data_IF_015744770157
#
_entry.id   IF_015744770157
#
_cell.length_a   1.000
_cell.length_b   1.000
_cell.length_c   1.000
_cell.angle_alpha   90.00
_cell.angle_beta   90.00
_cell.angle_gamma   90.00
#
_symmetry.space_group_name_H-M   'P 1'
#
loop_
_entity.id
_entity.type
_entity.pdbx_description
1 polymer ?
#
# COMPACT_ATOMS: atom_id res chain seq x y z
N UNK A 1 -14.06 -8.81 -21.17
CA UNK A 1 -13.50 -10.05 -20.84
C UNK A 1 -12.05 -10.08 -19.83
N UNK A 2 -10.97 -9.28 -20.43
CA UNK A 2 -9.92 -9.52 -19.48
C UNK A 2 -10.01 -9.03 -18.30
N UNK A 3 -10.73 -7.62 -18.15
CA UNK A 3 -11.72 -7.48 -16.72
C UNK A 3 -12.15 -8.13 -15.99
N UNK A 4 -12.94 -9.02 -16.30
CA UNK A 4 -13.85 -9.51 -15.25
C UNK A 4 -12.88 -11.02 -14.98
N UNK A 5 -11.97 -11.69 -16.69
CA UNK A 5 -10.75 -12.27 -15.55
C UNK A 5 -10.00 -11.64 -14.53
N UNK A 6 -9.50 -10.81 -14.50
CA UNK A 6 -8.42 -10.08 -13.62
C UNK A 6 -9.67 -10.09 -12.12
N UNK A 7 -10.34 -9.72 -11.77
CA UNK A 7 -11.11 -9.53 -11.24
C UNK A 7 -11.69 -10.77 -10.80
N UNK A 8 -12.53 -11.93 -11.40
CA UNK A 8 -12.54 -13.07 -10.87
C UNK A 8 -11.42 -13.95 -10.11
N UNK A 9 -10.25 -14.23 -11.12
CA UNK A 9 -9.01 -14.36 -10.09
C UNK A 9 -8.36 -13.69 -9.15
N UNK A 10 -8.13 -12.23 -8.56
CA UNK A 10 -8.32 -11.54 -7.73
C UNK A 10 -9.31 -11.82 -6.58
N UNK A 11 -10.47 -12.01 -6.79
CA UNK A 11 -11.08 -12.14 -5.53
C UNK A 11 -11.21 -14.20 -5.26
N UNK A 12 -11.01 -14.97 -6.08
CA UNK A 12 -10.15 -16.06 -5.75
C UNK A 12 -8.58 -16.68 -5.01
N UNK A 13 -7.81 -15.70 -5.42
CA UNK A 13 -6.62 -16.02 -4.74
C UNK A 13 -6.29 -15.18 -3.70
N UNK A 14 -7.53 -14.18 -3.23
CA UNK A 14 -7.29 -13.43 -2.31
C UNK A 14 -7.91 -14.66 -1.14
N UNK A 15 -9.04 -15.68 -1.25
CA UNK A 15 -9.87 -16.55 -0.68
C UNK A 15 -9.03 -18.05 -0.41
N UNK A 16 -8.33 -18.33 -1.66
CA UNK A 16 -7.75 -19.70 -1.49
C UNK A 16 -5.84 -19.58 -1.64
N UNK A 17 -5.39 -18.80 -1.89
CA UNK A 17 -4.12 -18.30 -2.31
C UNK A 17 -3.80 -19.05 -3.90
N UNK A 18 -2.91 -18.40 -4.48
CA UNK A 18 -2.30 -17.93 -5.76
C UNK A 18 -2.40 -19.57 -6.09
N UNK A 19 -1.68 -20.44 -5.05
CA UNK A 19 -1.36 -21.52 -5.83
C UNK A 19 -2.43 -22.75 -5.70
N UNK A 20 -3.51 -22.73 -5.25
CA UNK A 20 -4.62 -23.40 -4.91
C UNK A 20 -5.84 -23.05 -5.98
N UNK A 21 -5.23 -22.33 -6.96
CA UNK A 21 -6.82 -21.48 -8.13
C UNK A 21 -5.95 -22.22 -9.29
N UNK A 22 -6.50 -22.80 -9.98
CA UNK A 22 -6.14 -23.36 -11.79
C UNK A 22 -6.66 -21.95 -12.67
N UNK A 23 -6.20 -22.51 -13.74
CA UNK A 23 -6.98 -21.78 -14.30
C UNK A 23 -7.85 -22.49 -15.42
N UNK A 24 -8.20 -23.80 -14.99
CA UNK A 24 -9.37 -24.33 -15.15
C UNK A 24 -10.45 -23.69 -13.88
N UNK A 25 -10.32 -23.38 -13.01
CA UNK A 25 -11.13 -23.08 -11.76
C UNK A 25 -11.52 -21.42 -11.79
N UNK A 26 -10.77 -20.56 -12.72
CA UNK A 26 -10.82 -19.29 -13.20
C UNK A 26 -12.27 -19.17 -14.18
N UNK A 27 -11.78 -20.22 -15.78
CA UNK A 27 -12.60 -20.54 -16.26
C UNK A 27 -14.12 -20.79 -16.24
N UNK A 28 -14.29 -21.63 -15.35
CA UNK A 28 -15.42 -22.60 -15.04
C UNK A 28 -16.24 -21.53 -14.36
N UNK A 29 -15.75 -20.54 -13.57
CA UNK A 29 -16.46 -19.89 -12.65
C UNK A 29 -17.05 -18.61 -13.55
N UNK A 30 -16.38 -18.07 -14.83
CA UNK A 30 -16.45 -17.13 -15.65
C UNK A 30 -17.29 -17.50 -17.14
N UNK A 31 -17.63 -19.29 -17.04
CA UNK A 31 -18.32 -20.23 -18.09
C UNK A 31 -17.45 -19.75 -19.47
N UNK A 32 -16.02 -19.78 -20.09
CA UNK A 32 -15.30 -19.40 -20.82
C UNK A 32 -14.42 -20.22 -20.71
N UNK A 33 -14.10 -21.00 -21.85
CA UNK A 33 -12.84 -21.83 -22.73
C UNK A 33 -11.77 -21.32 -21.98
N UNK A 34 -10.99 -22.37 -21.71
CA UNK A 34 -9.44 -22.06 -21.76
C UNK A 34 -8.78 -21.67 -22.87
N UNK A 35 -9.10 -21.71 -24.34
CA UNK A 35 -9.21 -21.00 -25.27
C UNK A 35 -8.94 -19.54 -25.20
N UNK A 36 -10.29 -19.29 -24.68
CA UNK A 36 -10.99 -17.74 -24.37
C UNK A 36 -9.69 -17.19 -23.39
N UNK A 37 -9.80 -17.83 -22.28
CA UNK A 37 -8.52 -17.38 -21.14
C UNK A 37 -7.47 -17.26 -21.78
N UNK A 38 -6.58 -18.17 -22.63
CA UNK A 38 -5.38 -17.85 -23.46
C UNK A 38 -5.27 -16.69 -24.23
N UNK A 39 -6.54 -16.18 -25.05
CA UNK A 39 -6.34 -15.16 -25.68
C UNK A 39 -5.91 -13.60 -25.25
N UNK A 40 -6.21 -13.52 -23.60
CA UNK A 40 -5.37 -12.18 -22.76
C UNK A 40 -4.10 -12.63 -22.30
N UNK A 41 -4.24 -13.87 -21.52
CA UNK A 41 -3.16 -14.38 -20.75
C UNK A 41 -2.32 -15.71 -21.38
N UNK A 42 -1.06 -15.37 -21.43
CA UNK A 42 -0.61 -16.65 -22.03
C UNK A 42 0.15 -17.69 -21.26
N UNK A 43 -0.13 -17.47 -20.02
CA UNK A 43 0.15 -18.11 -19.22
C UNK A 43 -0.16 -17.45 -17.43
N UNK A 44 -0.69 -17.92 -16.32
CA UNK A 44 -1.15 -17.92 -15.18
C UNK A 44 -0.03 -16.68 -14.56
N UNK A 45 0.79 -16.94 -14.75
CA UNK A 45 2.02 -15.42 -14.63
C UNK A 45 1.75 -14.42 -15.00
N UNK A 46 1.12 -14.29 -16.26
CA UNK A 46 0.97 -13.07 -17.04
C UNK A 46 -0.72 -12.44 -16.21
N UNK A 47 -1.42 -13.54 -15.76
CA UNK A 47 -2.55 -12.84 -15.12
C UNK A 47 -2.14 -12.16 -13.67
N UNK A 48 -1.48 -12.54 -13.16
CA UNK A 48 -0.76 -12.37 -11.65
C UNK A 48 -0.06 -11.19 -11.81
N UNK A 49 0.47 -11.06 -12.59
CA UNK A 49 1.54 -9.54 -12.85
C UNK A 49 0.72 -8.67 -13.28
N UNK A 50 -0.78 -8.76 -14.10
CA UNK A 50 -1.65 -8.36 -14.16
C UNK A 50 -2.46 -7.15 -13.03
N UNK A 51 -2.46 -8.60 -12.51
CA UNK A 51 -3.84 -8.21 -10.98
C UNK A 51 -2.99 -7.41 -10.40
N UNK A 52 -1.19 -7.51 -9.65
CA UNK A 52 -0.48 -6.87 -9.10
C UNK A 52 -0.56 -5.29 -9.48
N UNK A 53 -0.28 -5.51 -11.16
CA UNK A 53 -0.10 -3.40 -11.44
C UNK A 53 -1.54 -3.50 -11.54
N UNK A 54 -2.92 -3.75 -11.41
CA UNK A 54 -3.85 -3.74 -10.92
C UNK A 54 -4.31 -2.73 -10.01
N UNK A 55 -4.15 -3.74 -8.62
CA UNK A 55 -4.12 -3.46 -7.44
C UNK A 55 -3.46 -2.01 -6.98
N UNK A 56 -1.89 -1.87 -7.12
CA UNK A 56 -1.47 -0.84 -7.03
C UNK A 56 -1.75 0.57 -8.09
N UNK A 57 -2.10 0.50 -9.49
CA UNK A 57 -3.07 1.25 -9.67
C UNK A 57 -4.16 2.09 -9.40
N UNK A 58 -5.04 1.42 -8.85
CA UNK A 58 -6.22 1.40 -7.94
C UNK A 58 -5.62 2.39 -6.82
N UNK A 59 -4.82 1.44 -6.07
CA UNK A 59 -4.18 2.42 -4.62
C UNK A 59 -3.69 3.38 -4.94
N UNK A 60 -2.75 4.15 -5.94
CA UNK A 60 -2.42 5.15 -6.15
C UNK A 60 -3.68 6.20 -6.88
N UNK A 61 -4.59 5.42 -7.94
CA UNK A 61 -6.08 6.51 -8.31
C UNK A 61 -6.10 6.92 -7.08
N UNK A 62 -6.64 6.09 -6.15
CA UNK A 62 -7.62 6.35 -5.02
C UNK A 62 -6.48 7.37 -3.95
N UNK A 63 -5.18 7.04 -3.89
CA UNK A 63 -4.50 8.28 -3.51
C UNK A 63 -4.48 9.84 -3.82
N UNK A 64 -4.58 9.93 -5.05
CA UNK A 64 -4.34 10.72 -6.04
C UNK A 64 -5.76 11.86 -6.03
N UNK A 65 -6.89 10.80 -6.59
CA UNK A 65 -7.89 11.68 -6.56
C UNK A 65 -8.14 12.64 -5.23
N UNK A 66 -8.09 12.11 -3.79
CA UNK A 66 -8.32 12.94 -2.94
C UNK A 66 -7.74 13.80 -2.56
N UNK A 67 -6.76 14.13 -3.05
CA UNK A 67 -5.82 15.47 -2.84
C UNK A 67 -5.97 17.14 -2.74
N UNK A 68 -7.04 16.89 -3.52
CA UNK A 68 -7.59 18.53 -4.42
C UNK A 68 -7.72 19.58 -2.93
N UNK A 69 -7.33 20.48 -3.55
CA UNK A 69 -7.67 21.59 -2.11
C UNK A 69 -6.98 21.09 -0.81
N UNK A 70 -6.21 20.37 -0.47
CA UNK A 70 -5.73 20.25 0.90
C UNK A 70 -4.22 20.32 1.13
N UNK A 71 -3.77 20.45 1.92
CA UNK A 71 -2.80 20.84 3.10
C UNK A 71 -1.92 19.60 2.78
N UNK A 72 -0.27 19.71 3.33
CA UNK A 72 0.35 18.55 3.17
C UNK A 72 -0.16 17.51 4.16
N UNK A 73 -0.64 17.94 5.48
CA UNK A 73 -0.96 17.19 7.05
C UNK A 73 -1.99 16.51 6.18
N UNK A 74 -3.04 17.08 5.40
CA UNK A 74 -4.09 16.62 5.25
C UNK A 74 -4.04 15.16 4.02
N UNK A 75 -3.20 15.52 3.28
CA UNK A 75 -2.79 14.57 2.32
C UNK A 75 -2.19 13.33 2.79
N UNK A 76 -0.93 13.53 4.00
CA UNK A 76 -0.44 12.51 4.70
C UNK A 76 -1.12 11.41 5.46
N UNK A 77 -2.36 12.09 6.20
CA UNK A 77 -3.15 11.66 6.65
C UNK A 77 -4.28 10.85 6.23
N UNK A 78 -4.37 11.39 5.17
CA UNK A 78 -5.46 10.27 4.35
C UNK A 78 -4.03 9.44 3.10
N UNK A 79 -3.26 9.59 3.08
CA UNK A 79 -2.61 8.40 2.44
C UNK A 79 -2.24 7.55 3.67
N UNK A 80 -2.34 7.77 4.83
CA UNK A 80 -1.91 6.91 6.13
C UNK A 80 -2.98 6.00 6.22
N UNK A 81 -4.27 6.78 6.12
CA UNK A 81 -5.62 5.47 6.39
C UNK A 81 -5.99 5.14 5.03
N UNK A 82 -5.59 5.59 4.20
CA UNK A 82 -5.59 4.53 2.81
C UNK A 82 -5.18 3.20 2.42
N UNK A 83 -3.25 3.16 3.40
CA UNK A 83 -2.53 1.96 3.53
C UNK A 83 -3.30 1.23 4.77
N UNK A 84 -3.80 1.81 5.79
CA UNK A 84 -4.31 1.15 6.85
C UNK A 84 -5.66 0.27 6.80
N UNK A 85 -6.35 0.91 5.46
CA UNK A 85 -7.45 0.23 4.78
C UNK A 85 -7.13 -0.72 4.26
N UNK A 86 -5.65 -0.26 3.65
CA UNK A 86 -5.58 -1.86 2.55
C UNK A 86 -4.56 -2.61 2.66
N UNK A 87 -3.99 -2.58 4.08
CA UNK A 87 -3.57 -3.64 4.91
C UNK A 87 -4.41 -4.49 5.80
N UNK A 88 -5.82 -4.03 6.16
CA UNK A 88 -6.44 -4.29 6.60
C UNK A 88 -7.54 -5.08 5.65
N UNK A 89 -7.42 -4.92 4.48
CA UNK A 89 -7.70 -5.82 3.49
C UNK A 89 -7.30 -6.84 2.69
N UNK A 90 -5.72 -6.96 2.82
CA UNK A 90 -4.79 -7.55 2.17
C UNK A 90 -5.30 -8.98 3.00
N UNK A 91 -5.23 -9.95 1.62
CA UNK A 91 -5.06 -11.66 2.04
C UNK A 91 -3.72 -11.92 2.12
N UNK A 92 -3.55 -12.34 3.40
CA UNK A 92 -2.33 -13.04 3.91
C UNK A 92 -1.63 -14.26 3.02
N UNK A 93 -2.83 -14.82 2.39
CA UNK A 93 -2.69 -16.41 1.52
C UNK A 93 -1.86 -15.55 0.42
N UNK A 94 -2.86 -14.69 -0.34
CA UNK A 94 -2.36 -14.23 -1.76
C UNK A 94 -0.49 -13.38 -1.52
N UNK A 95 0.07 -12.93 -0.37
CA UNK A 95 0.97 -11.82 -0.19
C UNK A 95 1.98 -13.45 0.30
N UNK A 96 1.48 -14.37 0.61
CA UNK A 96 2.31 -15.55 1.20
C UNK A 96 2.83 -16.35 -0.27
N UNK A 97 1.68 -16.57 -1.23
CA UNK A 97 1.87 -17.39 -2.46
C UNK A 97 2.54 -16.65 -3.52
N UNK A 98 2.55 -15.33 -3.16
CA UNK A 98 3.01 -14.51 -4.52
C UNK A 98 5.05 -14.55 -4.01
N UNK A 99 5.23 -14.25 -2.65
CA UNK A 99 6.18 -14.63 -1.96
C UNK A 99 7.16 -16.02 -2.29
N UNK A 100 6.08 -16.61 -2.13
CA UNK A 100 6.79 -18.23 -2.10
C UNK A 100 7.03 -18.71 -3.73
N UNK A 101 6.32 -18.71 -4.42
CA UNK A 101 5.53 -19.17 -6.00
C UNK A 101 6.23 -18.02 -6.55
N UNK A 102 6.37 -17.27 -6.88
CA UNK A 102 6.81 -15.91 -7.82
C UNK A 102 7.57 -14.66 -7.02
N UNK A 103 8.43 -14.70 -6.66
CA UNK A 103 9.44 -14.04 -5.81
C UNK A 103 10.10 -12.91 -6.62
N UNK A 104 10.31 -13.16 -8.27
CA UNK A 104 10.48 -12.13 -9.18
C UNK A 104 9.44 -11.43 -8.99
N UNK A 105 8.02 -11.58 -9.38
CA UNK A 105 7.37 -10.99 -9.71
C UNK A 105 6.78 -9.94 -7.93
N UNK A 106 6.81 -10.53 -6.80
CA UNK A 106 7.03 -10.08 -5.61
C UNK A 106 8.23 -8.85 -5.38
N UNK A 107 8.93 -9.84 -5.76
CA UNK A 107 10.02 -8.51 -5.71
C UNK A 107 10.11 -6.83 -6.71
N UNK A 108 9.55 -7.36 -8.33
CA UNK A 108 8.92 -6.12 -8.49
C UNK A 108 8.10 -4.75 -8.00
N UNK A 109 7.30 -5.69 -7.57
CA UNK A 109 5.68 -5.23 -6.69
C UNK A 109 6.40 -4.34 -5.75
N UNK A 110 7.15 -4.98 -4.77
CA UNK A 110 8.06 -4.13 -3.91
C UNK A 110 9.11 -3.21 -4.44
N UNK A 111 10.08 -2.88 -5.27
CA UNK A 111 10.79 -1.99 -5.73
C UNK A 111 9.91 -1.03 -6.45
N UNK A 112 8.57 -1.35 -7.12
CA UNK A 112 7.58 -0.33 -7.70
C UNK A 112 6.94 1.03 -6.37
N UNK A 113 6.76 -0.18 -5.44
CA UNK A 113 6.14 0.46 -4.08
C UNK A 113 6.80 1.24 -3.36
N UNK A 114 8.07 0.49 -3.19
CA UNK A 114 8.99 1.55 -2.62
C UNK A 114 9.47 2.76 -3.06
N UNK A 115 9.39 2.97 -4.26
CA UNK A 115 9.76 4.61 -5.74
C UNK A 115 8.78 5.26 -5.13
N UNK A 116 7.47 4.90 -4.94
CA UNK A 116 6.27 5.39 -5.37
C UNK A 116 6.38 6.33 -3.49
N UNK A 117 6.73 5.13 -2.57
CA UNK A 117 6.46 5.26 -1.25
C UNK A 117 7.18 6.98 -1.07
N UNK A 118 8.33 6.79 -1.78
CA UNK A 118 9.69 7.80 -1.55
C UNK A 118 9.31 8.83 -2.23
N UNK A 119 9.20 8.56 -3.16
CA UNK A 119 8.71 10.16 -4.17
C UNK A 119 7.69 10.85 -3.77
N UNK A 120 6.28 9.98 -3.07
CA UNK A 120 5.60 10.90 -2.55
C UNK A 120 5.93 11.58 -1.47
N UNK A 121 6.00 10.46 -0.54
CA UNK A 121 6.24 11.23 0.77
C UNK A 121 7.32 12.53 0.98
N UNK A 122 8.64 12.14 -0.04
CA UNK A 122 9.66 13.39 -0.28
C UNK A 122 9.02 14.65 -0.83
N UNK A 123 7.71 14.68 -1.75
CA UNK A 123 6.91 15.73 -2.28
C UNK A 123 5.82 16.29 -1.27
N UNK A 124 5.65 15.12 -0.36
CA UNK A 124 4.62 15.77 0.73
C UNK A 124 5.25 16.46 1.65
N UNK A 125 6.88 16.30 2.40
CA UNK A 125 7.55 16.51 2.66
C UNK A 125 8.28 18.00 2.52
N UNK A 126 8.28 18.15 1.17
CA UNK A 126 8.62 19.46 0.49
C UNK A 126 7.31 20.66 0.48
N UNK A 127 6.56 19.80 0.40
CA UNK A 127 5.22 21.15 -0.12
C UNK A 127 5.30 21.10 1.56
N UNK A 128 4.89 20.58 2.62
CA UNK A 128 4.73 20.46 3.81
C UNK A 128 5.35 21.94 4.32
N UNK A 129 6.81 22.10 3.60
CA UNK A 129 7.75 22.92 4.64
C UNK A 129 7.48 24.25 3.71
N UNK A 130 6.87 24.26 2.62
CA UNK A 130 6.87 25.13 2.34
C UNK A 130 5.20 26.35 2.37
N UNK A 131 4.44 25.41 2.86
CA UNK A 131 3.50 25.68 3.22
C UNK A 131 3.26 25.69 5.03
N UNK A 132 4.43 25.74 5.65
CA UNK A 132 5.21 26.09 6.99
C UNK A 132 4.25 25.24 7.87
N UNK A 133 4.02 24.02 7.53
CA UNK A 133 3.63 23.14 8.70
C UNK A 133 4.80 22.09 8.99
N UNK A 134 5.65 21.63 7.94
CA UNK A 134 6.37 21.12 8.63
C UNK A 134 8.24 21.24 8.92
N UNK A 135 8.58 21.38 9.83
CA UNK A 135 10.29 21.68 10.15
C UNK A 135 10.77 22.30 8.86
N UNK A 136 11.72 22.99 8.60
CA UNK A 136 12.44 23.50 7.79
C UNK A 136 13.87 23.18 7.52
N UNK A 137 14.52 22.27 8.84
CA UNK A 137 15.78 21.65 8.79
C UNK A 137 15.91 20.15 8.95
N UNK A 138 14.91 19.58 7.68
CA UNK A 138 15.19 18.21 7.44
C UNK A 138 15.66 18.05 6.22
N UNK A 139 16.41 17.04 6.64
CA UNK A 139 17.07 16.36 5.55
C UNK A 139 16.19 15.72 4.85
N UNK A 140 15.38 16.30 3.94
CA UNK A 140 14.66 15.56 3.16
C UNK A 140 14.58 14.17 2.76
N UNK A 141 16.06 14.62 1.80
CA UNK A 141 16.31 13.04 0.91
C UNK A 141 16.66 11.93 1.58
N UNK A 142 17.35 12.07 3.20
CA UNK A 142 17.66 11.20 4.05
C UNK A 142 16.93 10.55 4.85
N UNK A 143 15.78 11.62 5.12
CA UNK A 143 14.39 11.32 5.73
C UNK A 143 13.40 9.93 4.87
N UNK A 144 13.38 10.57 3.77
CA UNK A 144 12.97 9.93 2.78
C UNK A 144 13.64 8.25 2.32
N UNK A 145 14.68 8.22 2.31
CA UNK A 145 15.09 7.02 1.92
C UNK A 145 15.23 6.61 3.63
N UNK A 146 15.45 6.71 4.57
CA UNK A 146 14.98 6.18 6.01
C UNK A 146 13.68 5.49 6.06
N UNK A 147 12.70 6.25 5.60
CA UNK A 147 11.53 5.49 5.82
C UNK A 147 11.33 4.70 4.89
N UNK A 148 11.44 4.88 3.74
CA UNK A 148 11.45 3.50 2.80
C UNK A 148 12.18 2.02 3.24
N UNK A 149 13.56 2.61 3.86
CA UNK A 149 14.20 1.07 4.44
C UNK A 149 13.62 0.42 5.42
N UNK A 150 13.05 1.28 6.62
CA UNK A 150 12.12 1.21 7.50
C UNK A 150 10.98 0.88 7.35
N UNK A 151 10.40 1.21 6.76
CA UNK A 151 9.18 0.42 6.18
C UNK A 151 8.98 -1.18 5.18
N UNK A 152 10.70 -1.25 4.81
CA UNK A 152 10.45 -3.17 4.43
C UNK A 152 11.09 -3.72 5.46
N UNK A 153 12.05 -3.10 6.35
CA UNK A 153 13.08 -4.23 6.60
C UNK A 153 11.90 -4.16 8.45
N UNK A 154 11.82 -2.99 8.96
CA UNK A 154 11.52 -3.19 10.51
C UNK A 154 10.31 -3.65 10.44
N UNK A 155 9.69 -3.35 9.85
CA UNK A 155 7.87 -3.29 9.65
C UNK A 155 7.93 -4.79 9.51
N UNK A 156 8.56 -5.49 8.42
CA UNK A 156 8.12 -6.70 8.16
C UNK A 156 8.91 -8.08 8.92
N UNK A 157 9.66 -7.44 9.76
CA UNK A 157 10.22 -8.14 11.01
C UNK A 157 9.72 -7.79 12.49
N UNK A 158 8.91 -6.87 12.74
CA UNK A 158 7.67 -6.83 13.45
C UNK A 158 6.69 -7.29 12.97
N UNK A 159 5.62 -7.26 11.95
CA UNK A 159 5.31 -8.13 11.81
C UNK A 159 4.88 -10.05 12.09
N UNK A 160 5.87 -9.94 11.61
CA UNK A 160 6.59 -11.89 11.77
C UNK A 160 7.03 -11.93 13.16
N UNK A 161 7.41 -11.40 13.93
CA UNK A 161 6.78 -11.38 15.36
C UNK A 161 5.51 -11.10 15.60
N UNK A 162 4.62 -11.84 15.27
CA UNK A 162 3.12 -11.59 15.74
C UNK A 162 2.89 -11.81 17.28
N UNK A 163 3.51 -12.42 17.68
CA UNK A 163 3.33 -13.32 19.08
C UNK A 163 3.56 -12.16 20.32
N UNK A 164 4.00 -11.18 20.14
CA UNK A 164 3.95 -9.95 21.15
C UNK A 164 2.86 -9.04 20.75
N UNK A 165 2.49 -8.35 19.34
CA UNK A 165 2.24 -6.78 18.69
C UNK A 165 1.12 -6.73 17.69
N UNK A 166 -0.10 -7.15 18.14
CA UNK A 166 -1.44 -6.64 17.10
C UNK A 166 -0.39 -5.74 15.95
N UNK A 167 -0.45 -5.72 14.39
CA UNK A 167 -0.74 -5.50 13.37
C UNK A 167 -0.47 -3.91 13.34
N UNK A 168 -1.71 -3.85 13.78
CA UNK A 168 -2.91 -2.45 13.69
C UNK A 168 -1.90 -1.56 15.05
N UNK A 169 -1.38 -1.85 16.14
CA UNK A 169 -0.64 -1.57 16.95
C UNK A 169 0.79 -0.79 16.07
N UNK A 170 1.41 -1.55 15.70
CA UNK A 170 3.00 -1.41 15.76
C UNK A 170 2.49 -0.75 14.03
N UNK A 171 1.65 -0.70 13.07
CA UNK A 171 1.31 0.60 12.24
C UNK A 171 0.60 1.88 12.59
N UNK A 172 0.29 2.11 13.77
CA UNK A 172 -0.12 3.35 14.41
C UNK A 172 0.67 3.79 15.28
N UNK A 173 1.61 2.89 15.68
CA UNK A 173 2.87 3.41 16.46
C UNK A 173 4.38 4.34 15.55
N UNK A 174 4.51 3.52 14.44
CA UNK A 174 4.82 3.84 13.46
C UNK A 174 4.55 5.47 12.74
N UNK A 175 3.38 5.23 12.35
CA UNK A 175 2.79 6.65 11.88
C UNK A 175 2.77 8.10 13.03
N UNK A 176 2.35 8.16 14.52
CA UNK A 176 2.54 8.55 15.64
C UNK A 176 4.13 9.14 14.94
N UNK A 177 5.27 8.51 15.57
CA UNK A 177 6.22 8.41 15.70
C UNK A 177 7.03 9.54 13.96
N UNK A 178 6.81 9.18 13.38
CA UNK A 178 6.74 10.02 11.62
C UNK A 178 5.84 10.98 11.39
N UNK A 179 5.31 11.30 11.85
CA UNK A 179 4.01 12.34 11.72
C UNK A 179 5.07 13.50 13.24
N UNK A 180 5.08 12.93 14.58
CA UNK A 180 5.17 13.98 15.36
C UNK A 180 7.12 14.31 15.04
N UNK A 181 7.57 13.51 14.19
CA UNK A 181 8.71 13.93 13.68
C UNK A 181 9.38 14.96 12.30
N UNK A 182 8.20 14.84 11.57
CA UNK A 182 8.18 16.24 10.79
C UNK A 182 7.48 17.22 11.07
N UNK A 183 6.22 17.46 11.55
CA UNK A 183 5.73 18.53 11.91
C UNK A 183 6.31 20.01 12.99
N UNK A 184 6.01 21.26 12.63
CA UNK A 184 6.82 22.00 13.44
C UNK A 184 5.49 22.11 14.40
N UNK A 185 5.63 23.12 15.28
CA UNK A 185 4.63 23.85 16.43
C UNK A 185 3.27 23.97 16.02
N UNK A 186 3.55 24.74 14.25
CA UNK A 186 2.00 25.03 13.54
C UNK A 186 1.68 23.72 13.33
N UNK A 187 2.15 22.70 12.96
CA UNK A 187 1.57 21.37 12.62
C UNK A 187 0.66 20.70 13.35
N UNK A 188 2.04 20.57 14.34
CA UNK A 188 1.42 20.18 15.76
C UNK A 188 -0.13 20.56 16.07
N UNK A 189 -0.01 21.74 16.23
CA UNK A 189 -1.12 22.35 16.56
C UNK A 189 -2.47 22.21 15.71
N UNK A 190 -2.22 22.43 14.27
CA UNK A 190 -3.07 22.06 13.25
C UNK A 190 -3.45 20.17 13.32
N UNK A 191 -2.77 19.56 13.94
CA UNK A 191 -3.09 18.21 13.83
C UNK A 191 -4.06 17.58 15.40
N UNK A 192 -3.47 18.57 16.49
CA UNK A 192 -3.96 18.26 17.53
C UNK A 192 -5.51 19.15 17.25
N UNK A 193 -6.20 20.12 16.39
CA UNK A 193 -7.22 20.69 16.23
C UNK A 193 -8.74 19.85 15.48
N UNK A 194 -7.43 19.43 14.69
CA UNK A 194 -7.92 18.36 13.62
C UNK A 194 -8.52 17.38 13.50
N UNK A 195 -7.41 16.62 14.14
CA UNK A 195 -7.62 14.85 14.22
C UNK A 195 -7.40 14.44 15.64
N UNK A 196 -6.54 15.29 16.04
CA UNK A 196 -6.11 14.42 17.91
C UNK A 196 -7.75 14.26 18.88
N UNK A 197 -8.22 15.82 18.92
CA UNK A 197 -9.32 16.06 19.62
C UNK A 197 -10.69 15.18 18.89
N UNK A 198 -10.79 14.46 17.75
CA UNK A 198 -11.57 13.38 17.23
C UNK A 198 -11.48 12.36 17.97
N UNK A 199 -10.06 11.53 18.21
CA UNK A 199 -9.66 10.66 18.49
C UNK A 199 -9.85 10.01 20.31
N UNK A 200 -10.09 11.42 21.00
CA UNK A 200 -10.56 10.76 22.51
C UNK A 200 -12.08 11.12 22.54
N UNK A 201 -12.86 10.90 21.65
CA UNK A 201 -14.73 11.13 21.73
C UNK A 201 -14.75 9.71 20.90
#
# INVERSE_FOLDING_TARGET
MRENIIQIALSQFHQLGIRSVSVDDICATLRISKKTFYQYFKKKEDLIEEIIQHVQQHFVARCMRQQKDKNSIDILIMNIREIKRAMEKESFLFWHDLKKYYPLLYSRYYDLQRDVVRTTFEQNIRCGMEEGYYRKDIDVEMLSYFHTVQMRHTFEAMIEDQQHFPLKRVVDFFIDLMVHLIVNEKGLKYLEENYYDKIKK
#
